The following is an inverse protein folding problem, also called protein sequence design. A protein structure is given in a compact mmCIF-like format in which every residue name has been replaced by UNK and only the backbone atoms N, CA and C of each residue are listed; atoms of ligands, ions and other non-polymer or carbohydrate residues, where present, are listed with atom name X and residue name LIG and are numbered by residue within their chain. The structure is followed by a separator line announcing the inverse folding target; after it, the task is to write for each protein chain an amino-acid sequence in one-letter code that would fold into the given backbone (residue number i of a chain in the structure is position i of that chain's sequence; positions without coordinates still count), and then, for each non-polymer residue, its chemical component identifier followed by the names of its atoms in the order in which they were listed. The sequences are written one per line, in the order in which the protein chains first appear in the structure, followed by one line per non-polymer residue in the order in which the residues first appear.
data_IF_802213509349
#
_entry.id   IF_802213509349
#
_cell.length_a   1.000
_cell.length_b   1.000
_cell.length_c   1.000
_cell.angle_alpha   90.00
_cell.angle_beta   90.00
_cell.angle_gamma   90.00
#
_symmetry.space_group_name_H-M   'P 1'
#
loop_
_entity.id
_entity.type
_entity.pdbx_description
1 polymer ?
#
# COMPACT_ATOMS: atom_id res chain seq x y z
N UNK A 1 7.40 12.00 10.00
CA UNK A 1 6.97 12.00 11.26
C UNK A 1 8.29 12.46 12.53
N UNK A 2 8.19 13.74 12.47
CA UNK A 2 9.21 14.33 13.21
C UNK A 2 9.92 13.70 14.50
N UNK A 3 8.58 12.78 15.16
CA UNK A 3 9.23 12.07 16.50
C UNK A 3 9.82 11.06 16.06
N UNK A 4 10.28 10.37 14.92
CA UNK A 4 10.81 8.97 14.86
C UNK A 4 12.38 9.77 14.22
N UNK A 5 12.60 10.86 14.07
CA UNK A 5 13.73 11.73 13.91
C UNK A 5 14.34 11.58 14.84
N UNK A 6 13.86 12.33 15.59
CA UNK A 6 13.89 12.78 16.81
C UNK A 6 14.34 11.49 17.76
N UNK A 7 13.38 10.57 17.96
CA UNK A 7 14.37 9.02 18.52
C UNK A 7 15.73 8.79 17.95
N UNK A 8 15.71 8.69 16.58
CA UNK A 8 16.79 8.23 16.32
C UNK A 8 17.83 9.10 16.41
N UNK A 9 17.81 10.20 16.31
CA UNK A 9 18.71 11.55 16.87
C UNK A 9 19.12 11.14 18.19
N UNK A 10 18.55 11.24 19.42
CA UNK A 10 18.16 10.44 20.70
C UNK A 10 18.90 9.59 20.84
N UNK A 11 18.85 8.36 20.49
CA UNK A 11 19.48 7.10 20.46
C UNK A 11 20.99 7.16 19.46
N UNK A 12 21.45 7.53 18.50
CA UNK A 12 22.38 8.04 18.16
C UNK A 12 23.65 8.25 19.48
N UNK A 13 23.07 9.63 20.30
CA UNK A 13 23.62 10.23 21.06
C UNK A 13 23.84 9.71 21.83
N UNK A 14 22.95 8.57 22.58
CA UNK A 14 23.02 7.41 23.92
C UNK A 14 24.30 6.44 23.44
N UNK A 15 24.29 6.29 21.92
CA UNK A 15 25.12 4.78 22.02
C UNK A 15 26.69 5.71 22.01
N UNK A 16 26.79 6.82 21.22
CA UNK A 16 28.05 7.61 21.41
C UNK A 16 28.56 7.46 22.42
N UNK A 17 27.51 8.23 23.27
CA UNK A 17 28.08 8.63 24.56
C UNK A 17 28.26 7.25 25.17
N UNK A 18 27.64 6.09 25.39
CA UNK A 18 28.17 4.86 25.97
C UNK A 18 29.41 4.57 25.39
N UNK A 19 29.44 4.37 24.18
CA UNK A 19 30.37 3.71 23.19
C UNK A 19 31.90 4.86 24.34
N UNK A 20 31.88 6.32 24.15
CA UNK A 20 33.05 7.07 24.64
C UNK A 20 33.31 6.50 26.19
N UNK A 21 32.22 6.22 26.85
CA UNK A 21 32.49 5.98 28.26
C UNK A 21 33.14 4.14 28.17
N UNK A 22 33.05 3.50 27.34
CA UNK A 22 34.00 1.83 27.09
C UNK A 22 34.98 2.27 27.29
N UNK A 23 36.27 3.47 26.26
CA UNK A 23 37.01 3.97 25.98
C UNK A 23 37.81 4.80 27.68
N UNK A 24 36.79 4.60 28.59
CA UNK A 24 37.60 5.67 30.05
C UNK A 24 37.70 3.94 30.67
N UNK A 25 37.01 2.61 30.84
CA UNK A 25 36.65 2.34 31.73
C UNK A 25 37.56 0.81 31.88
N UNK A 26 38.67 0.73 32.08
CA UNK A 26 39.20 -0.60 32.41
C UNK A 26 38.53 -1.42 32.92
N UNK A 27 37.31 -2.05 33.48
CA UNK A 27 36.71 -3.01 34.04
C UNK A 27 36.06 -3.88 33.15
N UNK A 28 36.64 -5.02 33.08
CA UNK A 28 36.13 -5.65 31.91
C UNK A 28 34.10 -5.86 31.96
N UNK A 29 33.70 -5.99 33.70
CA UNK A 29 32.72 -6.49 33.94
C UNK A 29 31.90 -5.56 33.63
N UNK A 30 31.71 -4.24 33.75
CA UNK A 30 31.51 -2.87 33.65
C UNK A 30 31.50 -2.37 31.66
N UNK A 31 32.45 -2.96 31.28
CA UNK A 31 32.57 -2.92 30.08
C UNK A 31 31.28 -3.48 29.15
N UNK A 32 31.48 -5.20 30.13
CA UNK A 32 30.17 -6.33 29.40
C UNK A 32 29.01 -5.64 29.69
N UNK A 33 28.36 -4.80 30.66
CA UNK A 33 27.22 -3.76 31.16
C UNK A 33 27.06 -3.24 30.38
N UNK A 34 27.62 -2.08 29.62
CA UNK A 34 27.58 -1.08 28.72
C UNK A 34 27.28 -1.70 27.44
N UNK A 35 27.85 -3.31 26.85
CA UNK A 35 28.17 -3.40 25.79
C UNK A 35 26.21 -4.32 25.49
N UNK A 36 25.72 -4.60 26.64
CA UNK A 36 24.66 -5.67 26.76
C UNK A 36 23.62 -4.06 26.91
N UNK A 37 23.75 -3.25 27.39
CA UNK A 37 22.77 -2.23 27.51
C UNK A 37 22.79 -1.72 25.68
N UNK A 38 23.95 -0.82 24.99
CA UNK A 38 23.86 -0.90 23.58
C UNK A 38 23.44 -1.85 22.86
N UNK A 39 23.28 -2.66 23.08
CA UNK A 39 22.67 -4.12 22.35
C UNK A 39 20.90 -4.20 22.43
N UNK A 40 20.61 -3.78 23.81
CA UNK A 40 18.89 -4.06 24.23
C UNK A 40 18.81 -2.42 23.49
N UNK A 41 19.21 -1.26 23.50
CA UNK A 41 18.52 0.17 23.10
C UNK A 41 18.80 -0.03 21.39
N UNK A 42 20.12 -0.65 20.76
CA UNK A 42 19.70 -0.82 19.25
C UNK A 42 18.18 -2.13 18.87
N UNK A 43 18.01 -3.10 19.85
CA UNK A 43 17.30 -4.21 19.50
C UNK A 43 16.00 -3.75 19.68
N UNK A 44 16.02 -2.74 20.49
CA UNK A 44 14.27 -1.89 21.48
C UNK A 44 13.91 -0.97 20.11
N UNK A 45 14.96 -0.48 19.49
CA UNK A 45 14.40 0.91 18.20
C UNK A 45 13.90 -0.10 17.42
N UNK A 46 15.04 -0.83 16.83
CA UNK A 46 14.15 -2.01 15.45
C UNK A 46 13.34 -2.65 15.68
N UNK A 47 12.45 -2.99 16.72
CA UNK A 47 10.94 -3.49 17.34
C UNK A 47 10.60 -2.32 16.98
N UNK A 48 10.33 -0.98 17.59
CA UNK A 48 9.76 -0.26 17.92
C UNK A 48 9.34 0.30 16.39
N UNK A 49 10.18 0.55 15.38
CA UNK A 49 10.61 1.07 14.02
C UNK A 49 9.49 0.14 13.28
N UNK A 50 9.52 -1.15 13.16
CA UNK A 50 9.16 -2.18 12.71
C UNK A 50 7.09 -2.01 13.25
N UNK A 51 7.17 -2.34 14.64
CA UNK A 51 5.69 -1.95 15.22
C UNK A 51 4.99 -0.69 14.62
N UNK A 52 5.67 0.42 14.44
CA UNK A 52 5.11 1.90 14.33
C UNK A 52 4.77 1.51 12.27
N UNK A 53 6.34 1.30 11.52
CA UNK A 53 5.36 0.96 10.27
C UNK A 53 4.36 0.01 9.59
N UNK A 54 4.12 -0.99 10.45
CA UNK A 54 2.95 -1.61 10.29
C UNK A 54 1.53 -0.69 10.61
N UNK A 55 1.94 -0.04 11.92
CA UNK A 55 0.10 0.42 12.46
C UNK A 55 0.08 1.94 11.34
N UNK A 56 1.26 2.24 11.09
CA UNK A 56 0.72 3.71 9.74
C UNK A 56 0.88 3.52 8.61
N UNK A 57 1.32 2.10 8.02
CA UNK A 57 0.91 1.50 6.60
C UNK A 57 -0.89 0.61 6.77
N UNK A 58 -0.97 0.88 7.54
CA UNK A 58 -2.61 0.08 8.31
C UNK A 58 -3.71 1.27 7.79
N UNK A 59 -2.93 2.10 8.63
CA UNK A 59 -3.53 3.44 8.96
C UNK A 59 -3.78 4.45 7.59
N UNK A 60 -2.70 4.65 6.62
CA UNK A 60 -2.90 5.20 5.63
C UNK A 60 -3.70 4.93 4.20
N UNK A 61 -3.51 3.01 4.72
CA UNK A 61 -4.57 2.75 3.66
C UNK A 61 -5.86 2.86 3.76
N UNK A 62 -6.20 2.60 5.17
CA UNK A 62 -7.59 2.61 5.42
C UNK A 62 -8.11 4.27 5.43
N UNK A 63 -7.17 5.31 5.25
CA UNK A 63 -7.53 6.54 5.26
C UNK A 63 -7.46 6.86 3.44
N UNK A 64 -6.80 6.05 2.70
CA UNK A 64 -6.81 6.72 1.54
C UNK A 64 -8.02 6.24 0.62
N UNK A 65 -8.54 4.65 0.95
CA UNK A 65 -9.41 4.03 0.50
C UNK A 65 -11.13 4.34 1.27
N UNK A 66 -10.98 5.87 2.32
CA UNK A 66 -12.04 5.66 3.09
C UNK A 66 -13.61 5.97 2.25
N UNK A 67 -12.64 6.51 0.66
CA UNK A 67 -13.90 6.97 -0.36
C UNK A 67 -14.14 5.77 -1.40
N UNK A 68 -13.77 4.51 -1.01
CA UNK A 68 -13.77 3.43 -2.41
C UNK A 68 -14.20 2.52 -1.75
N UNK A 69 -15.20 1.56 -2.24
CA UNK A 69 -15.55 0.43 -2.16
C UNK A 69 -14.49 -0.57 -1.97
N UNK A 70 -14.41 -1.04 -0.68
CA UNK A 70 -13.64 -2.72 -0.63
C UNK A 70 -13.51 -3.94 -1.43
N UNK A 71 -12.68 -4.46 -2.38
CA UNK A 71 -12.91 -5.99 -3.14
C UNK A 71 -13.65 -6.85 -1.96
N UNK A 72 -14.53 -8.08 -2.60
CA UNK A 72 -14.54 -9.42 -2.16
C UNK A 72 -14.85 -10.15 -3.06
N UNK A 73 -14.63 -11.21 -3.25
CA UNK A 73 -14.80 -12.36 -4.30
C UNK A 73 -16.22 -12.33 -5.08
N UNK A 74 -16.83 -11.61 -4.47
CA UNK A 74 -18.47 -12.17 -5.42
C UNK A 74 -18.80 -10.35 -5.84
N UNK A 75 -17.59 -9.51 -5.82
CA UNK A 75 -18.17 -8.29 -5.95
C UNK A 75 -18.48 -7.98 -7.81
N UNK A 76 -17.63 -8.99 -8.64
CA UNK A 76 -18.07 -8.89 -9.77
C UNK A 76 -19.01 -9.36 -10.07
N UNK A 77 -19.88 -10.50 -9.37
CA UNK A 77 -21.05 -11.15 -10.10
C UNK A 77 -22.35 -10.17 -9.06
N UNK A 78 -22.18 -9.58 -8.36
CA UNK A 78 -22.94 -8.43 -7.55
C UNK A 78 -22.96 -7.33 -8.28
N UNK A 79 -22.18 -7.06 -8.85
CA UNK A 79 -22.31 -5.72 -9.79
C UNK A 79 -22.79 -5.47 -10.80
N UNK A 80 -22.58 -7.46 -11.58
CA UNK A 80 -22.94 -7.79 -13.03
C UNK A 80 -24.79 -7.87 -13.09
N UNK A 81 -25.33 -8.38 -12.02
CA UNK A 81 -26.67 -8.62 -11.18
C UNK A 81 -27.15 -7.39 -11.13
N UNK A 82 -26.14 -6.62 -10.63
CA UNK A 82 -26.93 -4.88 -10.07
C UNK A 82 -26.79 -4.30 -11.94
N UNK A 83 -26.34 -4.48 -12.65
CA UNK A 83 -26.10 -3.71 -14.29
C UNK A 83 -25.18 -3.07 -13.64
N UNK A 84 -24.72 -2.67 -12.81
CA UNK A 84 -23.96 -1.42 -12.08
C UNK A 84 -22.58 -1.55 -12.94
N UNK A 85 -21.87 -0.56 -13.85
CA UNK A 85 -20.46 -0.43 -13.78
C UNK A 85 -19.72 -0.04 -12.87
N UNK A 86 -18.41 -1.24 -13.44
CA UNK A 86 -16.94 -1.06 -12.30
C UNK A 86 -15.76 -0.91 -12.28
N UNK A 87 -14.61 -0.58 -11.96
CA UNK A 87 -13.18 -0.52 -12.26
C UNK A 87 -12.55 -0.90 -10.91
N UNK A 88 -12.09 -1.93 -11.54
CA UNK A 88 -11.49 -2.85 -9.93
C UNK A 88 -9.61 -2.33 -10.39
N UNK A 89 -9.35 -2.23 -8.78
CA UNK A 89 -7.54 -1.55 -8.58
C UNK A 89 -7.26 -2.66 -8.30
N UNK A 90 -6.74 -3.89 -8.56
CA UNK A 90 -5.03 -4.89 -7.88
C UNK A 90 -4.49 -3.76 -7.52
N UNK A 91 -4.03 -3.75 -6.46
CA UNK A 91 -2.99 -2.93 -6.10
C UNK A 91 -2.37 -3.48 -4.54
N UNK A 92 -1.43 -2.82 -4.52
CA UNK A 92 -0.35 -3.20 -2.93
C UNK A 92 0.79 -2.65 -2.69
N UNK A 93 0.82 -1.44 -1.20
CA UNK A 93 1.82 -0.68 -1.12
C UNK A 93 3.06 -1.03 -1.60
N UNK A 94 3.46 -2.07 -1.31
CA UNK A 94 4.94 -2.20 -1.84
C UNK A 94 5.02 -1.86 -3.29
N UNK A 95 3.98 -2.00 -4.60
CA UNK A 95 4.22 -1.76 -5.71
C UNK A 95 4.39 -0.62 -5.91
N UNK A 96 5.51 0.41 -6.68
CA UNK A 96 5.78 1.46 -7.10
C UNK A 96 5.09 1.38 -8.23
N UNK A 97 5.04 0.57 -9.33
CA UNK A 97 4.01 0.89 -10.30
C UNK A 97 2.57 1.32 -10.33
N UNK A 98 1.91 0.89 -9.15
CA UNK A 98 0.77 0.89 -8.51
C UNK A 98 0.58 2.16 -8.12
N UNK A 99 1.49 2.45 -7.22
CA UNK A 99 2.15 3.94 -6.64
C UNK A 99 1.87 5.33 -7.73
N UNK A 100 2.81 4.72 -8.84
CA UNK A 100 2.58 5.61 -9.97
C UNK A 100 1.50 5.74 -10.51
N UNK A 101 0.86 5.00 -10.73
CA UNK A 101 -0.43 4.88 -11.96
C UNK A 101 -1.46 5.35 -10.67
N UNK A 102 -1.55 5.52 -9.28
CA UNK A 102 -2.83 5.97 -8.73
C UNK A 102 -2.27 7.84 -8.82
N UNK A 103 -0.97 8.35 -8.61
CA UNK A 103 -0.77 9.49 -8.89
C UNK A 103 -1.27 10.32 -10.18
N UNK A 104 -0.62 9.40 -11.52
CA UNK A 104 -0.99 10.28 -12.46
C UNK A 104 -1.84 9.73 -13.47
N UNK A 105 -2.82 8.72 -12.86
CA UNK A 105 -4.16 8.65 -13.95
C UNK A 105 -5.37 8.30 -12.70
N UNK A 106 -5.06 7.72 -11.66
CA UNK A 106 -6.41 7.19 -10.73
C UNK A 106 -7.09 8.15 -9.70
N UNK A 107 -6.29 8.82 -9.02
CA UNK A 107 -6.42 9.96 -8.59
C UNK A 107 -6.20 10.86 -9.32
N UNK A 108 -6.26 11.40 -10.56
CA UNK A 108 -6.77 12.69 -11.03
C UNK A 108 -8.24 12.79 -11.19
N UNK A 109 -8.11 14.30 -10.97
CA UNK A 109 -9.39 15.07 -10.37
C UNK A 109 -10.62 14.74 -11.77
N UNK A 110 -9.81 14.44 -13.31
CA UNK A 110 -11.03 14.41 -13.87
C UNK A 110 -11.15 12.93 -14.27
N UNK A 111 -10.58 11.43 -13.99
CA UNK A 111 -10.96 10.73 -13.56
C UNK A 111 -12.06 10.64 -12.66
N UNK A 112 -11.63 11.18 -11.77
CA UNK A 112 -12.38 10.80 -10.36
C UNK A 112 -14.09 11.51 -10.73
N UNK A 113 -13.96 12.46 -11.48
CA UNK A 113 -15.32 13.24 -11.83
C UNK A 113 -15.81 12.30 -12.57
N UNK A 114 -15.24 11.60 -13.79
CA UNK A 114 -15.86 10.70 -14.83
C UNK A 114 -16.38 9.23 -14.45
N UNK A 115 -15.94 8.69 -13.18
CA UNK A 115 -16.16 7.53 -12.65
C UNK A 115 -17.72 7.93 -12.13
N UNK A 116 -17.65 9.08 -11.15
CA UNK A 116 -18.59 9.70 -10.55
C UNK A 116 -19.89 10.07 -11.43
N UNK A 117 -20.11 10.95 -12.97
CA UNK A 117 -20.86 10.75 -13.73
C UNK A 117 -21.13 10.28 -14.16
N UNK A 118 -20.81 8.75 -14.50
CA UNK A 118 -21.09 7.63 -15.69
C UNK A 118 -21.14 6.64 -14.32
N UNK A 119 -21.52 6.55 -13.37
CA UNK A 119 -22.08 5.55 -12.40
C UNK A 119 -21.25 4.53 -12.51
N UNK A 120 -19.70 4.73 -12.01
CA UNK A 120 -19.13 3.98 -12.63
C UNK A 120 -18.32 3.32 -11.03
N UNK A 121 -18.79 2.54 -10.25
CA UNK A 121 -18.14 2.06 -8.95
C UNK A 121 -16.69 1.82 -9.10
N UNK A 122 -15.24 2.33 -7.67
CA UNK A 122 -14.38 1.89 -7.84
C UNK A 122 -13.73 1.39 -6.51
N UNK A 123 -13.28 0.22 -6.86
CA UNK A 123 -13.02 -1.07 -6.07
C UNK A 123 -11.68 -1.25 -6.34
N UNK A 124 -11.20 -1.02 -4.77
CA UNK A 124 -9.77 -1.18 -4.40
C UNK A 124 -9.84 -3.26 -3.80
N UNK A 125 -8.81 -3.61 -4.82
CA UNK A 125 -8.16 -5.07 -4.51
C UNK A 125 -6.88 -4.88 -3.34
N UNK A 126 -6.67 -4.52 -2.35
CA UNK A 126 -4.94 -4.12 -1.72
C UNK A 126 -4.63 -6.03 -1.39
N UNK A 127 -3.55 -5.85 -1.96
CA UNK A 127 -2.83 -7.33 -2.10
C UNK A 127 -1.73 -6.76 -1.02
N UNK A 128 -1.68 -5.94 -0.19
CA UNK A 128 -0.04 -5.31 0.23
C UNK A 128 0.36 -6.47 1.33
N UNK A 129 -0.89 -7.53 2.12
CA UNK A 129 -0.42 -8.42 2.80
C UNK A 129 -0.72 -9.84 2.03
N UNK A 130 -0.44 -9.99 0.95
CA UNK A 130 -0.57 -11.36 0.04
C UNK A 130 -1.61 -12.31 -0.05
N UNK A 131 -3.33 -11.35 0.58
CA UNK A 131 -4.22 -12.62 0.91
C UNK A 131 -4.34 -13.47 -0.32
N UNK A 132 -4.59 -14.77 -0.10
CA UNK A 132 -5.19 -15.98 -0.84
C UNK A 132 -6.15 -15.38 -1.78
N UNK A 133 -7.33 -14.88 -1.42
CA UNK A 133 -8.25 -14.92 -2.06
C UNK A 133 -8.11 -13.65 -3.20
N UNK A 134 -7.28 -12.41 -3.07
CA UNK A 134 -6.72 -11.93 -4.05
C UNK A 134 -6.10 -12.60 -5.17
N UNK A 135 -5.36 -13.46 -4.47
CA UNK A 135 -4.49 -14.32 -5.36
C UNK A 135 -5.01 -15.04 -6.29
N UNK A 136 -5.95 -15.64 -5.97
CA UNK A 136 -7.17 -16.63 -7.20
C UNK A 136 -7.99 -15.70 -7.67
N UNK A 137 -8.28 -14.18 -7.22
CA UNK A 137 -8.87 -13.14 -8.40
C UNK A 137 -7.88 -12.91 -9.04
N UNK A 138 -6.37 -12.62 -9.48
CA UNK A 138 -5.73 -12.20 -10.08
C UNK A 138 -5.45 -13.21 -10.85
N UNK A 139 -5.30 -14.57 -10.49
CA UNK A 139 -5.09 -16.10 -10.93
C UNK A 139 -6.12 -15.89 -12.08
N UNK A 140 -7.14 -15.49 -11.72
CA UNK A 140 -8.65 -15.79 -13.06
C UNK A 140 -8.63 -14.55 -14.18
N UNK A 141 -7.78 -13.92 -13.95
CA UNK A 141 -7.30 -13.31 -15.20
C UNK A 141 -5.76 -13.65 -15.62
N UNK A 142 -5.21 -14.56 -15.19
CA UNK A 142 -4.10 -15.00 -15.86
C UNK A 142 -2.90 -14.19 -15.19
N UNK A 143 -2.79 -13.66 -13.78
CA UNK A 143 -2.17 -12.57 -13.45
C UNK A 143 -1.63 -13.41 -12.19
N UNK A 144 0.42 -13.30 -11.94
CA UNK A 144 0.27 -13.80 -10.61
C UNK A 144 0.90 -12.31 -9.58
N UNK A 145 0.49 -11.45 -9.95
CA UNK A 145 0.78 -9.79 -9.06
C UNK A 145 0.14 -8.64 -9.91
N UNK A 146 0.54 -7.29 -8.96
CA UNK A 146 -0.16 -6.33 -8.97
C UNK A 146 1.13 -5.06 -10.19
N UNK A 147 0.41 -4.44 -10.50
CA UNK A 147 -1.06 -3.97 -10.84
C UNK A 147 -1.88 -4.85 -12.25
N UNK A 148 -2.62 -4.12 -11.30
CA UNK A 148 -3.98 -5.57 -12.11
C UNK A 148 -5.33 -4.63 -12.30
N UNK A 149 -5.84 -4.17 -13.00
CA UNK A 149 -6.79 -3.21 -13.56
C UNK A 149 -8.07 -3.92 -14.63
N UNK A 150 -9.24 -4.01 -13.81
CA UNK A 150 -10.65 -4.36 -14.47
C UNK A 150 -11.92 -3.66 -14.83
N UNK A 151 -11.76 -3.57 -16.27
CA UNK A 151 -13.36 -2.65 -16.04
C UNK A 151 -14.40 -3.24 -17.06
N UNK A 152 -15.62 -2.96 -16.04
CA UNK A 152 -16.88 -3.82 -16.76
C UNK A 152 -17.75 -2.54 -16.51
N UNK A 153 -18.55 -2.31 -17.61
CA UNK A 153 -20.09 -1.70 -17.82
C UNK A 153 -20.94 -2.60 -18.54
N UNK A 154 -22.53 -2.39 -18.26
CA UNK A 154 -23.35 -2.87 -18.91
C UNK A 154 -23.17 -2.83 -20.39
N UNK A 155 -23.64 -4.24 -20.52
CA UNK A 155 -23.41 -4.62 -22.61
C UNK A 155 -22.09 -5.05 -22.65
N UNK A 156 -21.55 -5.46 -21.77
CA UNK A 156 -20.01 -5.89 -22.32
C UNK A 156 -19.96 -7.51 -21.40
N UNK A 157 -19.64 -8.00 -22.87
CA UNK A 157 -19.73 -9.90 -22.22
C UNK A 157 -18.64 -9.83 -21.56
N UNK A 158 -17.75 -9.41 -21.27
CA UNK A 158 -16.32 -9.75 -20.49
C UNK A 158 -15.63 -8.46 -20.08
N UNK A 159 -15.45 -8.60 -18.77
CA UNK A 159 -14.48 -7.67 -18.52
C UNK A 159 -13.25 -7.34 -19.33
N UNK A 160 -12.93 -6.18 -19.11
CA UNK A 160 -11.50 -5.55 -19.76
C UNK A 160 -10.29 -5.50 -18.85
N UNK A 161 -9.71 -6.61 -19.58
CA UNK A 161 -7.89 -5.85 -18.73
C UNK A 161 -7.40 -4.46 -19.09
N UNK A 162 -6.93 -3.77 -18.47
CA UNK A 162 -6.36 -2.33 -18.72
C UNK A 162 -5.08 -2.78 -18.79
N UNK A 163 -3.97 -1.56 -19.57
CA UNK A 163 -2.80 -1.79 -19.37
C UNK A 163 -1.92 -1.60 -18.08
N UNK A 164 -1.15 -2.00 -17.68
CA UNK A 164 -0.28 -2.04 -16.32
C UNK A 164 0.07 -0.62 -16.36
N UNK A 165 0.57 -0.33 -16.95
CA UNK A 165 0.81 1.46 -16.66
C UNK A 165 -0.39 2.28 -17.70
N UNK A 166 -0.69 3.27 -16.46
CA UNK A 166 -1.83 4.52 -16.74
C UNK A 166 -1.64 5.45 -16.93
N UNK A 167 -1.75 6.45 -17.59
CA UNK A 167 -2.09 8.14 -17.92
C UNK A 167 -3.27 8.21 -17.58
N UNK A 168 -3.73 9.73 -17.34
CA UNK A 168 -4.79 10.16 -17.39
C UNK A 168 -5.64 10.30 -18.28
N UNK A 169 -4.76 10.61 -19.52
CA UNK A 169 -5.72 10.41 -20.76
C UNK A 169 -6.07 8.83 -21.57
N UNK A 170 -5.13 8.10 -21.43
CA UNK A 170 -5.51 6.41 -21.79
C UNK A 170 -6.34 5.57 -20.80
N UNK A 171 -6.68 5.94 -19.67
CA UNK A 171 -7.43 5.39 -18.98
C UNK A 171 -9.29 6.36 -19.14
N UNK A 172 -8.66 7.69 -19.68
CA UNK A 172 -10.14 8.28 -19.76
C UNK A 172 -10.98 7.23 -21.14
N UNK A 173 -9.92 7.51 -21.89
CA UNK A 173 -10.23 6.67 -23.61
C UNK A 173 -10.11 5.39 -23.45
N UNK A 174 -10.10 4.63 -22.27
CA UNK A 174 -10.49 3.55 -22.32
C UNK A 174 -12.12 3.18 -21.71
N UNK A 175 -11.95 4.21 -20.41
CA UNK A 175 -13.34 4.16 -19.94
C UNK A 175 -14.61 4.98 -20.71
N UNK A 176 -14.33 5.75 -21.62
CA UNK A 176 -15.48 6.28 -22.80
C UNK A 176 -15.61 5.14 -24.14
N UNK A 177 -14.66 4.10 -24.62
CA UNK A 177 -14.93 3.41 -25.18
C UNK A 177 -15.93 2.49 -24.98
N UNK A 178 -16.70 2.38 -25.90
CA UNK A 178 -18.16 1.45 -25.94
C UNK A 178 -17.83 0.26 -26.30
#
# INVERSE_FOLDING_TARGET
NNNLLISLLVSIFIISSLFWLTLKITNKQIQLLIWVLIFATISFEGIYITSNEKEDADLSSLKQYSEYSVWNLNIEEDFKNDNQAYLINFTAAWCITCQANDKIALSRPKVKQYLKENDIEYIVADWTNKNDEILKALEKYNRNGVPLYIYWKPGMQKPKILPAILTEGSLLDILKLN
#
